data_IF_802323979321
#
_entry.id   IF_802323979321
#
_cell.length_a   1.000
_cell.length_b   1.000
_cell.length_c   1.000
_cell.angle_alpha   90.00
_cell.angle_beta   90.00
_cell.angle_gamma   90.00
#
_symmetry.space_group_name_H-M   'P 1'
#
loop_
_entity.id
_entity.type
_entity.pdbx_description
1 polymer ?
#
# COMPACT_ATOMS: atom_id res chain seq x y z
N UNK A 1 -0.64 28.34 24.50
CA UNK A 1 -1.04 26.58 24.02
C UNK A 1 0.24 25.95 23.70
N UNK A 2 -0.05 24.58 25.04
CA UNK A 2 0.72 23.95 25.21
C UNK A 2 1.29 22.80 24.08
N UNK A 3 2.34 23.60 22.67
CA UNK A 3 2.23 22.52 21.62
C UNK A 3 3.06 20.84 22.00
N UNK A 4 1.97 20.19 21.61
CA UNK A 4 1.93 18.53 22.23
C UNK A 4 3.27 18.01 21.90
N UNK A 5 4.11 18.01 23.40
CA UNK A 5 5.51 17.36 22.99
C UNK A 5 6.14 16.03 22.42
N UNK A 6 4.60 15.21 22.58
CA UNK A 6 4.52 13.94 21.89
C UNK A 6 4.58 14.04 20.09
N UNK A 7 4.49 15.20 19.42
CA UNK A 7 3.89 15.13 17.70
C UNK A 7 5.26 15.65 17.58
N UNK A 8 6.48 16.51 18.49
CA UNK A 8 7.97 16.86 18.09
C UNK A 8 8.70 15.91 18.46
N UNK A 9 8.30 14.82 19.48
CA UNK A 9 9.46 13.81 19.60
C UNK A 9 9.12 12.44 18.45
N UNK A 10 8.38 12.26 17.78
CA UNK A 10 7.94 11.47 16.73
C UNK A 10 8.43 12.11 15.70
N UNK A 11 8.85 13.38 15.30
CA UNK A 11 9.17 13.78 14.07
C UNK A 11 10.64 13.82 14.55
N UNK A 12 11.35 14.18 15.98
CA UNK A 12 12.78 13.74 15.97
C UNK A 12 13.18 12.01 15.70
N UNK A 13 12.66 11.45 15.75
CA UNK A 13 12.97 9.76 15.42
C UNK A 13 12.43 9.25 14.46
N UNK A 14 12.07 9.76 13.69
CA UNK A 14 12.16 9.44 12.17
C UNK A 14 13.06 8.79 11.51
N UNK A 15 13.40 7.92 10.72
CA UNK A 15 14.18 7.75 9.42
C UNK A 15 14.71 8.89 8.61
N UNK A 16 15.62 8.39 7.87
CA UNK A 16 15.67 9.46 6.66
C UNK A 16 14.87 9.16 5.62
N UNK A 17 14.56 10.77 4.96
CA UNK A 17 13.94 11.07 3.76
C UNK A 17 15.08 10.57 2.67
N UNK A 18 14.67 9.21 1.30
CA UNK A 18 15.89 9.52 0.46
C UNK A 18 14.52 9.89 -0.96
N UNK A 19 15.49 10.42 -1.74
CA UNK A 19 14.83 10.97 -2.82
C UNK A 19 14.58 9.79 -3.67
N UNK A 20 13.88 10.26 -4.54
CA UNK A 20 13.86 8.82 -6.01
C UNK A 20 14.92 8.73 -6.73
N UNK A 21 15.91 9.80 -6.70
CA UNK A 21 17.35 9.89 -7.38
C UNK A 21 18.53 8.87 -7.13
N UNK A 22 18.23 9.04 -5.93
CA UNK A 22 19.22 8.30 -5.05
C UNK A 22 18.27 6.57 -4.48
N UNK A 23 17.08 6.42 -5.26
CA UNK A 23 16.20 5.36 -4.34
C UNK A 23 17.05 3.88 -4.74
N UNK A 24 16.77 3.69 -6.34
CA UNK A 24 17.41 2.82 -7.14
C UNK A 24 18.85 1.81 -6.32
N UNK A 25 19.62 3.12 -6.36
CA UNK A 25 21.05 2.60 -5.87
C UNK A 25 21.27 2.20 -4.25
N UNK A 26 20.22 2.61 -3.51
CA UNK A 26 19.67 2.45 -2.09
C UNK A 26 19.22 0.96 -2.02
N UNK A 27 18.48 0.05 -3.18
CA UNK A 27 17.36 -0.76 -2.51
C UNK A 27 18.12 -1.78 -3.75
N UNK A 28 19.50 -1.25 -3.80
CA UNK A 28 20.26 -2.55 -5.36
C UNK A 28 21.50 -2.74 -4.52
N UNK A 29 21.67 -2.24 -3.34
CA UNK A 29 22.48 -2.56 -2.26
C UNK A 29 22.40 -3.96 -1.46
N UNK A 30 23.45 -5.06 -1.66
CA UNK A 30 22.96 -6.09 -1.04
C UNK A 30 22.84 -6.14 0.79
N UNK A 31 23.20 -4.86 1.54
CA UNK A 31 23.21 -4.47 2.71
C UNK A 31 21.90 -3.98 2.77
N UNK A 32 20.81 -3.42 2.13
CA UNK A 32 19.56 -3.27 2.35
C UNK A 32 18.69 -4.23 2.38
N UNK A 33 18.11 -4.10 3.49
CA UNK A 33 16.82 -4.87 3.48
C UNK A 33 15.34 -3.76 3.52
N UNK A 34 14.72 -4.32 2.17
CA UNK A 34 13.43 -3.58 1.26
C UNK A 34 12.32 -4.28 1.85
N UNK A 35 11.62 -2.96 2.80
CA UNK A 35 10.40 -3.38 3.09
C UNK A 35 9.00 -2.61 2.64
N UNK A 36 8.13 -3.31 1.91
CA UNK A 36 7.06 -2.59 1.38
C UNK A 36 5.87 -2.34 3.04
N UNK A 37 5.68 -1.45 3.36
CA UNK A 37 4.96 -1.08 4.48
C UNK A 37 3.36 -1.08 4.25
N UNK A 38 2.64 -1.62 3.03
CA UNK A 38 1.69 -1.52 2.43
C UNK A 38 1.06 -2.67 3.17
N UNK A 39 -0.32 -2.92 2.56
CA UNK A 39 -1.19 -4.20 2.76
C UNK A 39 -0.84 -5.09 1.64
N UNK A 40 -1.25 -6.06 2.12
CA UNK A 40 -1.09 -7.50 1.11
C UNK A 40 -1.70 -7.52 -0.30
N UNK A 41 -2.82 -6.53 -0.45
CA UNK A 41 -3.41 -6.61 -1.17
C UNK A 41 -2.96 -5.16 -2.43
N UNK A 42 -2.16 -4.35 -1.60
CA UNK A 42 -2.01 -3.25 -2.50
C UNK A 42 -0.13 -3.80 -3.10
N UNK A 43 0.68 -4.79 -2.14
CA UNK A 43 1.41 -5.45 -2.76
C UNK A 43 1.21 -6.18 -3.99
N UNK A 44 0.21 -7.07 -4.13
CA UNK A 44 -0.12 -7.91 -5.01
C UNK A 44 -0.36 -7.00 -6.34
N UNK A 45 -0.52 -6.04 -6.47
CA UNK A 45 -1.12 -5.63 -7.66
C UNK A 45 0.31 -4.58 -8.05
N UNK A 46 1.40 -4.15 -7.43
CA UNK A 46 2.69 -3.92 -7.77
C UNK A 46 3.47 -3.38 -6.71
N UNK A 47 4.87 -3.69 -6.75
CA UNK A 47 5.91 -3.36 -5.68
C UNK A 47 7.19 -3.63 -6.60
N UNK A 48 8.36 -2.62 -5.51
CA UNK A 48 9.72 -2.91 -5.75
C UNK A 48 9.84 -4.31 -5.98
N UNK A 49 11.18 -4.02 -6.91
CA UNK A 49 11.78 -5.93 -6.54
C UNK A 49 12.16 -6.35 -5.52
N UNK A 50 12.32 -7.14 -5.23
CA UNK A 50 13.44 -7.91 -4.11
C UNK A 50 12.58 -7.19 -2.79
N UNK A 51 11.19 -6.54 -2.62
CA UNK A 51 10.49 -6.08 -1.61
C UNK A 51 10.07 -6.82 -0.42
N UNK A 52 10.23 -7.13 0.78
CA UNK A 52 9.62 -7.83 1.99
C UNK A 52 8.17 -7.25 1.55
N UNK A 53 7.02 -8.49 1.73
CA UNK A 53 5.79 -8.18 2.47
C UNK A 53 5.53 -9.02 3.71
N UNK A 54 5.03 -7.63 4.29
CA UNK A 54 4.87 -7.72 5.60
C UNK A 54 3.69 -8.84 6.24
N UNK A 55 2.78 -9.01 4.92
CA UNK A 55 1.29 -10.28 4.88
C UNK A 55 0.22 -9.42 5.14
N UNK A 56 0.64 -8.09 5.91
CA UNK A 56 -0.71 -7.47 6.78
C UNK A 56 -1.71 -7.09 6.13
N UNK A 57 -2.61 -7.10 6.78
CA UNK A 57 -4.26 -6.75 6.63
C UNK A 57 -4.34 -5.26 6.83
N UNK A 58 -3.91 -4.84 7.40
CA UNK A 58 -3.61 -3.24 8.02
C UNK A 58 -2.36 -2.92 8.34
N UNK A 59 -2.24 -1.57 8.30
CA UNK A 59 -0.68 -0.90 8.83
C UNK A 59 -0.49 -1.38 10.52
N UNK A 60 -1.53 -1.44 11.33
CA UNK A 60 -1.14 -1.71 13.01
C UNK A 60 -0.79 -2.85 12.83
N UNK A 61 -1.04 -4.09 12.21
CA UNK A 61 0.03 -4.93 12.43
C UNK A 61 1.57 -5.19 12.01
N UNK A 62 2.17 -3.95 11.20
CA UNK A 62 3.51 -4.13 11.24
C UNK A 62 4.20 -3.91 12.34
N UNK A 63 3.78 -3.32 13.46
CA UNK A 63 5.03 -3.53 14.54
C UNK A 63 4.88 -5.29 15.13
N UNK A 64 3.89 -5.41 15.13
CA UNK A 64 3.52 -7.25 15.50
C UNK A 64 4.92 -7.66 14.48
N UNK A 65 4.86 -7.83 13.36
CA UNK A 65 5.40 -8.13 11.91
C UNK A 65 6.70 -8.18 12.12
N UNK A 66 7.15 -6.77 13.12
CA UNK A 66 8.93 -6.62 12.87
C UNK A 66 8.89 -7.28 14.06
N UNK A 67 8.52 -7.49 15.47
CA UNK A 67 8.51 -8.10 16.56
C UNK A 67 9.07 -9.72 15.88
N UNK A 68 7.84 -10.15 15.42
CA UNK A 68 7.96 -11.62 15.03
C UNK A 68 8.68 -12.17 14.57
N UNK A 69 9.43 -10.74 13.54
CA UNK A 69 10.37 -11.59 12.44
C UNK A 69 12.02 -11.62 13.30
N UNK A 70 12.45 -11.28 14.02
CA UNK A 70 13.42 -11.63 15.39
C UNK A 70 14.42 -10.97 14.25
N UNK A 71 14.66 -10.24 14.38
CA UNK A 71 15.93 -9.42 13.36
C UNK A 71 16.92 -9.51 14.40
N UNK A 72 18.43 -9.91 13.52
CA UNK A 72 19.58 -10.12 14.64
C UNK A 72 20.09 -8.94 14.86
N UNK A 73 20.59 -8.69 16.22
CA UNK A 73 21.18 -7.22 16.53
C UNK A 73 22.09 -6.70 15.70
N UNK A 74 22.91 -7.95 14.94
CA UNK A 74 23.75 -7.76 13.92
C UNK A 74 23.12 -6.76 12.83
N UNK A 75 22.06 -7.34 12.10
CA UNK A 75 21.06 -6.46 11.27
C UNK A 75 20.41 -5.28 11.74
N UNK A 76 20.26 -5.26 12.83
CA UNK A 76 19.87 -3.57 13.25
C UNK A 76 21.00 -2.91 13.13
N UNK A 77 21.92 -3.10 13.78
CA UNK A 77 23.57 -2.51 13.46
C UNK A 77 23.76 -1.76 12.06
N UNK A 78 23.74 -3.12 11.02
CA UNK A 78 24.71 -2.83 10.56
C UNK A 78 23.95 -3.08 8.76
N UNK A 79 23.03 -3.44 8.72
CA UNK A 79 22.00 -3.24 7.56
C UNK A 79 21.85 -2.02 7.39
N UNK A 80 21.01 -1.59 6.63
CA UNK A 80 20.26 -0.63 5.98
C UNK A 80 18.88 -0.91 5.73
N UNK A 81 17.98 -0.25 6.69
CA UNK A 81 16.50 -0.91 5.74
C UNK A 81 16.02 0.74 5.43
N UNK A 82 15.27 0.30 4.18
CA UNK A 82 14.67 1.12 3.02
C UNK A 82 12.97 0.21 3.59
N UNK A 83 12.66 1.89 3.74
CA UNK A 83 10.67 1.50 3.23
C UNK A 83 10.13 2.33 2.49
N UNK A 84 8.87 2.03 2.31
CA UNK A 84 7.88 2.58 0.99
C UNK A 84 6.87 2.37 1.58
N UNK A 85 5.67 3.25 0.86
CA UNK A 85 4.40 3.07 0.70
C UNK A 85 3.73 3.83 -0.16
N UNK A 86 2.77 4.20 -0.61
CA UNK A 86 1.95 4.95 -1.60
C UNK A 86 2.28 6.40 -1.63
N UNK A 87 2.40 7.08 -0.70
CA UNK A 87 2.45 8.48 -0.53
C UNK A 87 3.43 8.82 0.72
N UNK A 88 4.08 7.85 1.65
CA UNK A 88 4.95 8.10 2.55
C UNK A 88 4.63 8.40 3.77
N UNK A 89 3.95 8.20 4.08
CA UNK A 89 2.90 8.70 5.26
C UNK A 89 2.84 7.67 6.29
N UNK A 90 2.94 6.23 5.54
CA UNK A 90 2.91 5.21 6.85
C UNK A 90 4.39 4.72 7.39
N UNK A 91 5.24 5.37 6.20
CA UNK A 91 6.81 5.40 6.40
C UNK A 91 7.25 6.38 7.21
N UNK A 92 6.42 7.25 8.16
CA UNK A 92 7.12 8.30 8.96
C UNK A 92 6.68 7.13 10.10
N UNK A 93 6.32 6.93 10.28
CA UNK A 93 5.52 5.96 11.87
C UNK A 93 6.02 4.48 11.74
N UNK A 94 6.25 4.11 10.52
CA UNK A 94 7.26 2.88 10.76
C UNK A 94 8.79 3.40 10.85
N UNK A 95 9.18 3.82 10.34
CA UNK A 95 10.41 4.42 10.51
C UNK A 95 10.63 4.77 11.90
N UNK A 96 10.25 5.45 12.31
CA UNK A 96 10.39 5.96 13.92
C UNK A 96 9.79 4.79 14.82
N UNK A 97 9.23 3.47 14.66
CA UNK A 97 8.98 2.45 14.80
C UNK A 97 10.70 1.29 14.99
N UNK A 98 10.67 1.61 13.70
CA UNK A 98 12.29 0.45 13.61
C UNK A 98 13.40 1.22 14.55
N UNK A 99 13.76 2.69 14.62
CA UNK A 99 14.50 3.24 15.13
C UNK A 99 14.59 2.95 16.72
N UNK A 100 13.47 2.48 16.84
CA UNK A 100 12.59 2.34 18.60
C UNK A 100 13.10 1.13 18.94
N UNK A 101 13.16 -0.11 17.92
CA UNK A 101 13.11 -1.33 18.20
C UNK A 101 14.87 -1.39 17.86
N UNK A 102 16.06 -0.18 17.53
CA UNK A 102 17.21 -0.72 17.52
C UNK A 102 17.81 -0.47 16.12
N UNK A 103 17.19 0.20 15.44
CA UNK A 103 17.85 -0.15 13.99
C UNK A 103 17.81 1.51 13.73
N UNK A 104 19.68 1.17 13.52
CA UNK A 104 20.52 1.86 13.18
C UNK A 104 19.98 2.63 11.96
N UNK A 105 20.52 2.74 10.63
CA UNK A 105 20.45 2.69 9.38
C UNK A 105 19.27 2.77 8.38
N UNK A 106 17.96 3.87 9.12
CA UNK A 106 16.52 3.55 8.54
C UNK A 106 16.54 4.56 7.75
N UNK A 107 15.88 4.07 6.25
CA UNK A 107 15.54 5.08 5.31
C UNK A 107 13.79 5.11 4.95
N UNK A 108 13.68 5.90 4.19
CA UNK A 108 11.88 5.97 3.38
C UNK A 108 11.67 6.86 2.18
N UNK A 109 11.35 5.79 1.43
CA UNK A 109 11.29 7.20 0.09
C UNK A 109 10.34 8.31 0.19
N UNK A 110 10.77 9.17 0.00
CA UNK A 110 10.41 11.05 0.07
C UNK A 110 9.23 10.72 -1.04
N UNK A 111 7.99 11.03 -0.48
CA UNK A 111 6.77 11.56 -1.33
C UNK A 111 6.49 9.98 -1.66
N UNK A 112 7.03 8.92 -1.40
CA UNK A 112 6.24 7.83 -1.62
C UNK A 112 6.56 7.12 -2.68
N UNK A 113 5.72 6.09 -3.52
CA UNK A 113 5.79 5.29 -4.60
C UNK A 113 5.08 6.41 -5.72
N UNK A 114 4.17 6.98 -5.27
CA UNK A 114 3.72 8.11 -6.25
C UNK A 114 4.47 9.05 -6.66
N UNK A 115 5.26 9.52 -5.98
CA UNK A 115 6.62 10.82 -6.51
C UNK A 115 7.58 10.14 -6.99
N UNK A 116 7.98 8.71 -6.72
CA UNK A 116 8.71 7.77 -7.33
C UNK A 116 8.41 7.36 -9.51
N UNK A 117 7.14 7.21 -8.89
CA UNK A 117 6.89 6.99 -10.69
C UNK A 117 6.58 8.06 -11.60
N UNK A 118 6.29 9.10 -10.73
CA UNK A 118 6.04 10.83 -11.41
C UNK A 118 7.66 11.07 -11.75
N UNK A 119 8.81 11.21 -11.10
CA UNK A 119 10.21 11.53 -11.54
C UNK A 119 11.13 10.69 -11.73
N UNK A 120 10.69 9.33 -12.10
CA UNK A 120 11.70 8.30 -12.41
C UNK A 120 11.32 7.71 -13.66
N UNK A 121 12.07 7.75 -14.93
CA UNK A 121 12.04 7.54 -15.87
C UNK A 121 11.77 5.77 -16.05
N UNK A 122 10.66 5.29 -16.87
CA UNK A 122 10.27 3.94 -16.71
C UNK A 122 11.11 3.25 -17.04
N UNK A 123 12.18 3.34 -18.42
CA UNK A 123 13.63 2.93 -18.57
C UNK A 123 14.62 2.41 -16.99
N UNK A 124 14.36 3.28 -15.91
CA UNK A 124 15.49 3.30 -15.43
C UNK A 124 14.30 2.91 -13.81
N UNK A 125 13.15 2.07 -14.25
CA UNK A 125 12.51 1.88 -12.92
C UNK A 125 12.85 0.63 -12.22
N UNK A 126 12.65 0.10 -11.14
CA UNK A 126 12.70 -0.77 -10.02
C UNK A 126 11.33 -0.93 -9.23
N UNK A 127 10.25 -0.11 -10.31
CA UNK A 127 8.82 -0.72 -9.78
C UNK A 127 8.28 -1.94 -10.51
N UNK A 128 7.59 -2.86 -10.45
CA UNK A 128 7.08 -3.94 -10.90
C UNK A 128 5.45 -3.69 -11.05
N UNK A 129 4.72 -3.69 -11.48
CA UNK A 129 2.98 -3.55 -11.77
C UNK A 129 2.56 -2.55 -11.81
N UNK A 130 1.28 -1.92 -10.67
CA UNK A 130 0.42 -1.12 -10.76
C UNK A 130 0.43 -0.56 -9.51
N UNK A 131 0.23 0.90 -8.85
CA UNK A 131 0.34 1.34 -7.65
C UNK A 131 -1.17 1.34 -7.11
N UNK A 132 -1.39 0.54 -6.28
CA UNK A 132 -3.10 1.19 -5.36
C UNK A 132 -3.33 2.55 -4.81
N UNK A 133 -4.32 3.36 -5.78
CA UNK A 133 -4.41 4.56 -4.96
C UNK A 133 -5.67 4.43 -4.45
N UNK A 134 -5.86 5.16 -3.46
CA UNK A 134 -7.18 5.27 -2.92
C UNK A 134 -8.47 6.39 -3.16
N UNK A 135 -8.26 6.57 -4.68
CA UNK A 135 -8.98 7.16 -4.96
C UNK A 135 -10.05 6.56 -6.26
N UNK A 136 -10.46 6.91 -7.46
CA UNK A 136 -11.64 6.55 -8.30
C UNK A 136 -10.56 5.84 -9.30
N UNK A 137 -9.87 6.35 -9.75
CA UNK A 137 -8.77 5.13 -10.34
C UNK A 137 -8.32 3.99 -10.37
N UNK A 138 -8.41 3.78 -8.76
CA UNK A 138 -8.07 2.27 -8.38
C UNK A 138 -6.45 1.75 -8.04
N UNK A 139 -6.21 2.39 -9.27
CA UNK A 139 -4.93 1.76 -9.14
C UNK A 139 -3.65 2.92 -10.56
N UNK A 140 -2.84 3.01 -10.35
CA UNK A 140 -2.02 3.95 -11.48
C UNK A 140 -0.68 2.94 -11.76
N UNK A 141 -0.10 3.52 -13.20
CA UNK A 141 1.08 2.92 -13.95
C UNK A 141 1.84 3.90 -13.85
N UNK A 142 2.88 3.89 -14.48
CA UNK A 142 3.99 4.02 -13.81
C UNK A 142 4.03 5.63 -14.55
N UNK A 143 3.73 5.90 -15.44
CA UNK A 143 2.93 8.01 -15.81
C UNK A 143 1.99 7.99 -14.94
N UNK A 144 1.56 7.81 -14.17
CA UNK A 144 0.36 8.36 -13.48
C UNK A 144 -0.92 7.82 -13.74
N UNK A 145 -0.65 7.54 -15.19
CA UNK A 145 -2.28 7.28 -15.55
C UNK A 145 -3.11 6.02 -14.98
N UNK A 146 -4.51 6.14 -15.53
CA UNK A 146 -5.32 4.92 -14.59
C UNK A 146 -5.03 3.54 -15.14
N UNK A 147 -4.75 2.64 -14.15
CA UNK A 147 -4.18 1.35 -14.36
C UNK A 147 -5.72 0.44 -15.04
N UNK A 148 -5.21 -1.53 -14.68
CA UNK A 148 -6.60 -1.90 -15.37
C UNK A 148 -7.24 -2.41 -14.15
N UNK A 149 -6.65 -2.34 -12.94
CA UNK A 149 -7.70 -2.97 -11.77
C UNK A 149 -8.80 -1.85 -11.76
N UNK A 150 -10.07 -2.71 -11.13
CA UNK A 150 -11.38 -1.96 -10.94
C UNK A 150 -11.31 -2.04 -9.08
N UNK A 151 -12.50 -1.58 -8.85
CA UNK A 151 -12.67 -2.02 -6.91
C UNK A 151 -13.70 -2.65 -7.40
N UNK A 152 -13.66 -4.13 -6.55
CA UNK A 152 -14.82 -4.83 -5.65
C UNK A 152 -15.51 -4.02 -4.69
N UNK A 153 -16.78 -3.39 -4.91
CA UNK A 153 -17.50 -2.60 -3.91
C UNK A 153 -18.10 -3.49 -3.03
N UNK A 154 -17.91 -4.71 -2.82
CA UNK A 154 -18.33 -5.14 -1.72
C UNK A 154 -17.43 -6.03 -0.62
N UNK A 155 -16.08 -5.67 -1.01
CA UNK A 155 -14.67 -5.63 -0.27
C UNK A 155 -13.72 -4.93 -0.30
N UNK A 156 -13.97 -3.87 -1.01
CA UNK A 156 -12.49 -3.17 -1.73
C UNK A 156 -11.47 -3.46 -1.86
N UNK A 157 -11.57 -4.69 -2.13
CA UNK A 157 -10.20 -4.83 -3.25
C UNK A 157 -9.98 -4.55 -4.33
N UNK A 158 -8.88 -4.66 -4.87
CA UNK A 158 -8.53 -4.20 -6.50
C UNK A 158 -8.73 -5.78 -7.60
N UNK A 159 -9.54 -5.81 -8.51
CA UNK A 159 -9.78 -7.14 -9.61
C UNK A 159 -9.35 -6.37 -10.70
N UNK A 160 -9.18 -7.52 -11.69
CA UNK A 160 -8.90 -7.43 -12.88
C UNK A 160 -10.11 -7.59 -13.86
N UNK A 161 -9.91 -7.33 -15.08
CA UNK A 161 -11.46 -7.23 -15.86
C UNK A 161 -11.60 -9.00 -16.19
N UNK A 162 -10.05 -9.69 -16.14
CA UNK A 162 -10.51 -11.26 -16.13
C UNK A 162 -11.47 -11.98 -14.92
N UNK A 163 -11.36 -10.92 -13.60
CA UNK A 163 -11.77 -11.75 -12.33
C UNK A 163 -13.31 -10.94 -12.51
N UNK A 164 -13.94 -10.26 -13.22
CA UNK A 164 -15.09 -9.76 -13.33
C UNK A 164 -15.90 -10.78 -13.86
N UNK A 165 -15.36 -12.00 -15.08
CA UNK A 165 -15.33 -13.00 -15.72
C UNK A 165 -16.43 -13.91 -15.06
N UNK A 166 -15.76 -14.09 -14.00
CA UNK A 166 -15.72 -15.13 -12.74
C UNK A 166 -16.99 -15.33 -12.23
N UNK A 167 -17.53 -16.78 -12.02
CA UNK A 167 -18.97 -16.56 -11.74
C UNK A 167 -19.54 -15.97 -9.91
N UNK A 168 -18.09 -16.08 -9.45
CA UNK A 168 -18.23 -15.16 -8.17
C UNK A 168 -18.65 -14.08 -8.29
N UNK A 169 -18.38 -13.06 -9.52
CA UNK A 169 -18.25 -11.61 -9.44
C UNK A 169 -19.93 -11.26 -9.90
N UNK A 170 -20.55 -10.10 -8.62
CA UNK A 170 -21.49 -10.03 -8.67
C UNK A 170 -21.17 -8.38 -8.77
N UNK A 171 -21.77 -7.59 -9.54
CA UNK A 171 -21.23 -6.04 -9.62
C UNK A 171 -21.80 -5.41 -8.19
N UNK A 172 -21.08 -4.60 -7.79
CA UNK A 172 -21.63 -4.16 -6.42
C UNK A 172 -21.39 -4.88 -4.97
N UNK A 173 -21.64 -6.36 -4.93
CA UNK A 173 -21.90 -7.54 -4.08
C UNK A 173 -21.24 -7.86 -3.39
N UNK A 174 -20.46 -8.74 -5.01
CA UNK A 174 -18.96 -9.41 -4.47
C UNK A 174 -17.91 -9.93 -5.68
N UNK A 175 -17.11 -10.38 -5.21
CA UNK A 175 -16.03 -11.51 -5.90
C UNK A 175 -15.39 -12.32 -5.48
N UNK A 176 -14.53 -12.98 -6.26
CA UNK A 176 -14.08 -14.08 -6.07
C UNK A 176 -12.76 -14.61 -4.59
N UNK A 177 -12.84 -13.13 -3.93
CA UNK A 177 -12.18 -12.92 -2.84
C UNK A 177 -13.23 -12.82 -1.94
N UNK A 178 -14.34 -12.26 -1.89
CA UNK A 178 -15.23 -12.03 -0.47
C UNK A 178 -16.73 -12.99 -0.77
N UNK A 179 -16.43 -13.70 -1.95
CA UNK A 179 -18.56 -14.24 -2.21
C UNK A 179 -18.71 -15.40 -0.87
N UNK A 180 -18.01 -15.98 -0.57
CA UNK A 180 -17.64 -16.80 0.92
C UNK A 180 -17.47 -16.10 2.43
N UNK A 181 -17.00 -15.18 2.34
CA UNK A 181 -17.02 -14.48 3.82
C UNK A 181 -17.89 -13.23 4.29
N UNK A 182 -19.22 -13.30 3.31
CA UNK A 182 -20.58 -12.65 4.09
C UNK A 182 -21.68 -13.08 3.86
N UNK A 183 -22.35 -12.95 5.11
CA UNK A 183 -24.02 -13.44 5.34
C UNK A 183 -24.32 -13.40 4.02
N UNK A 184 -25.46 -13.59 4.35
CA UNK A 184 -26.90 -13.36 2.89
C UNK A 184 -27.72 -12.40 3.47
N UNK A 185 -27.84 -11.55 4.84
CA UNK A 185 -28.26 -10.45 4.89
C UNK A 185 -27.31 -9.33 4.70
N UNK A 186 -25.58 -9.54 4.42
CA UNK A 186 -25.24 -8.27 3.74
C UNK A 186 -25.12 -8.56 1.97
N UNK A 187 -25.27 -9.95 1.58
CA UNK A 187 -25.54 -9.86 0.36
C UNK A 187 -26.74 -9.01 -0.04
N UNK A 188 -28.26 -9.39 0.60
CA UNK A 188 -29.40 -8.85 -0.08
C UNK A 188 -28.79 -7.10 0.12
N UNK A 189 -28.15 -6.50 1.11
CA UNK A 189 -28.20 -5.32 1.61
C UNK A 189 -27.23 -4.79 0.36
N UNK A 190 -26.42 -5.21 -0.04
CA UNK A 190 -25.61 -4.93 -1.65
C UNK A 190 -26.35 -4.81 -2.07
N UNK A 191 -27.22 -5.90 -2.56
CA UNK A 191 -28.10 -5.93 -3.89
C UNK A 191 -28.90 -4.87 -3.81
N UNK A 192 -29.99 -4.50 -2.78
CA UNK A 192 -30.66 -3.17 -2.50
C UNK A 192 -29.88 -1.74 -3.02
N UNK A 193 -28.71 -1.79 -2.40
CA UNK A 193 -28.49 -1.19 -2.25
C UNK A 193 -27.69 -0.01 -4.59
N UNK A 194 -27.70 -1.55 -4.59
CA UNK A 194 -27.20 -1.29 -6.21
C UNK A 194 -28.32 -0.90 -6.89
N UNK A 195 -29.71 -1.68 -6.45
CA UNK A 195 -31.10 -1.06 -7.08
C UNK A 195 -31.27 0.38 -6.86
N UNK A 196 -31.40 1.17 -5.75
CA UNK A 196 -31.41 2.54 -5.72
C UNK A 196 -30.28 3.35 -6.03
N UNK A 197 -29.31 2.76 -6.41
CA UNK A 197 -27.94 3.57 -7.23
C UNK A 197 -28.09 3.59 -8.87
N UNK A 198 -29.16 2.39 -9.06
CA UNK A 198 -29.30 2.62 -10.60
C UNK A 198 -30.70 3.61 -10.76
N UNK A 199 -31.78 3.22 -10.13
CA UNK A 199 -33.33 3.91 -10.39
C UNK A 199 -32.57 5.12 -10.46
N UNK A 200 -31.88 6.25 -9.42
CA UNK A 200 -31.23 7.25 -9.34
C UNK A 200 -30.88 7.93 -10.51
N UNK A 201 -30.32 7.14 -11.03
CA UNK A 201 -29.38 7.54 -12.30
C UNK A 201 -30.09 7.87 -13.71
N UNK A 202 -31.11 6.98 -13.56
CA UNK A 202 -32.33 6.94 -14.35
C UNK A 202 -33.21 8.32 -14.60
N UNK A 203 -33.22 8.58 -13.60
CA UNK A 203 -34.28 9.47 -13.47
C UNK A 203 -33.60 11.01 -13.06
N UNK A 204 -32.21 10.92 -14.18
CA UNK A 204 -31.42 12.47 -13.93
C UNK A 204 -31.61 12.54 -15.91
N UNK A 205 -32.20 11.60 -16.88
CA UNK A 205 -32.29 11.97 -17.81
C UNK A 205 -33.46 12.15 -18.59
N UNK A 206 -34.15 12.72 -17.75
CA UNK A 206 -35.58 13.38 -18.37
C UNK A 206 -35.91 14.31 -18.40
#
# INVERSE_FOLDING_TARGET
PTTSSAASDVYKRQGEYIDHSKWNALIEDKNTILIDTRNSYEYAIGTFKNSINPKTSNFKEFPEWVKKRKFSESDKKQKKVAMFCTGGIRCEKASAFMKNEGFENVYHLKGGILKYLEETETLNSLWQGECFVFDDRVSVKHDLSEGSYDLCHGCRMPITEQEKLSRYYVKGVSCSNCVNKKTSKQIQRYRTCLLYTSDAADDVVG
#
